data_IF_140653530514
#
_entry.id   IF_140653530514
#
_cell.length_a   1.000
_cell.length_b   1.000
_cell.length_c   1.000
_cell.angle_alpha   90.00
_cell.angle_beta   90.00
_cell.angle_gamma   90.00
#
_symmetry.space_group_name_H-M   'P 1'
#
loop_
_entity.id
_entity.type
_entity.pdbx_description
1 polymer ?
#
# COMPACT_ATOMS: atom_id res chain seq x y z
N UNK A 1 19.51 -17.22 27.26
CA UNK A 1 18.29 -16.85 25.89
C UNK A 1 18.99 -17.72 25.23
N UNK A 2 18.67 -18.31 23.92
CA UNK A 2 18.72 -18.49 22.60
C UNK A 2 18.53 -17.95 21.13
N UNK A 3 19.41 -18.23 20.46
CA UNK A 3 18.82 -17.22 18.98
C UNK A 3 17.53 -18.18 18.71
N UNK A 4 17.26 -19.07 19.18
CA UNK A 4 15.55 -20.20 18.43
C UNK A 4 14.75 -19.37 19.26
N UNK A 5 14.89 -19.66 20.55
CA UNK A 5 13.67 -18.88 21.59
C UNK A 5 13.54 -17.75 21.45
N UNK A 6 14.62 -16.80 20.92
CA UNK A 6 14.22 -14.95 20.32
C UNK A 6 13.51 -15.54 19.29
N UNK A 7 14.14 -16.43 18.21
CA UNK A 7 13.12 -15.99 17.17
C UNK A 7 11.78 -16.75 17.14
N UNK A 8 11.91 -17.75 18.07
CA UNK A 8 9.69 -18.17 18.10
C UNK A 8 9.11 -16.72 18.71
N UNK A 9 9.28 -16.11 20.08
CA UNK A 9 9.28 -15.34 20.56
C UNK A 9 8.58 -13.89 19.76
N UNK A 10 9.45 -13.52 18.73
CA UNK A 10 9.36 -12.83 17.51
C UNK A 10 8.07 -13.32 16.78
N UNK A 11 8.39 -14.29 16.31
CA UNK A 11 7.44 -14.90 15.86
C UNK A 11 5.66 -14.96 15.89
N UNK A 12 5.80 -15.43 17.54
CA UNK A 12 4.84 -15.59 18.00
C UNK A 12 4.16 -13.95 18.46
N UNK A 13 4.94 -12.85 18.74
CA UNK A 13 4.50 -11.61 18.72
C UNK A 13 4.13 -10.95 17.27
N UNK A 14 4.79 -11.34 16.31
CA UNK A 14 4.31 -10.59 14.93
C UNK A 14 2.80 -11.56 14.50
N UNK A 15 2.48 -13.00 15.01
CA UNK A 15 0.95 -13.79 14.70
C UNK A 15 -0.15 -12.94 15.50
N UNK A 16 0.41 -12.28 16.52
CA UNK A 16 -0.55 -11.20 17.43
C UNK A 16 -1.23 -10.25 16.75
N UNK A 17 -0.37 -9.58 15.59
CA UNK A 17 -0.41 -8.14 15.27
C UNK A 17 -1.33 -8.49 14.16
N UNK A 18 -2.83 -8.86 14.76
CA UNK A 18 -3.94 -9.15 13.50
C UNK A 18 -4.58 -7.80 13.38
N UNK A 19 -4.75 -7.19 12.10
CA UNK A 19 -5.88 -6.07 12.06
C UNK A 19 -7.02 -6.51 11.35
N UNK A 20 -8.03 -6.52 12.02
CA UNK A 20 -9.14 -7.35 11.21
C UNK A 20 -10.67 -6.86 11.61
N UNK A 21 -10.70 -5.61 12.22
CA UNK A 21 -11.62 -5.13 12.65
C UNK A 21 -12.06 -3.50 12.63
N UNK A 22 -11.42 -2.82 11.34
CA UNK A 22 -12.10 -1.93 10.55
C UNK A 22 -13.22 -2.09 10.01
N UNK A 23 -13.38 -0.83 9.55
CA UNK A 23 -14.94 -0.15 8.92
C UNK A 23 -15.03 -1.19 7.79
N UNK A 24 -13.96 -1.89 7.17
CA UNK A 24 -13.44 -2.39 5.31
C UNK A 24 -14.74 -3.79 6.35
N UNK A 25 -13.59 -4.39 7.36
CA UNK A 25 -14.17 -6.07 7.80
C UNK A 25 -15.87 -5.97 8.03
N UNK A 26 -15.89 -4.80 8.63
CA UNK A 26 -17.00 -4.35 9.60
C UNK A 26 -18.38 -4.88 8.39
N UNK A 27 -18.02 -4.18 7.15
CA UNK A 27 -18.84 -3.86 5.57
C UNK A 27 -18.98 -5.65 4.89
N UNK A 28 -17.34 -5.88 4.77
CA UNK A 28 -17.78 -7.87 4.34
C UNK A 28 -18.28 -8.47 6.10
N UNK A 29 -18.44 -8.34 6.76
CA UNK A 29 -19.06 -9.65 7.87
C UNK A 29 -20.83 -9.10 7.53
N UNK A 30 -21.26 -7.74 7.00
CA UNK A 30 -22.26 -7.70 6.97
C UNK A 30 -23.06 -6.90 7.85
N UNK A 31 -21.96 -5.85 8.97
CA UNK A 31 -21.91 -4.79 10.08
C UNK A 31 -22.33 -3.65 10.11
N UNK A 32 -21.79 -3.21 8.89
CA UNK A 32 -21.52 -2.12 8.46
C UNK A 32 -21.94 -1.66 6.78
N UNK A 33 -22.00 -0.93 6.34
CA UNK A 33 -21.97 -0.41 4.84
C UNK A 33 -21.51 0.87 4.51
N UNK A 34 -20.91 0.96 3.32
CA UNK A 34 -19.73 2.26 3.09
C UNK A 34 -20.95 3.26 2.83
N UNK A 35 -20.58 4.29 2.82
CA UNK A 35 -20.98 6.17 2.43
C UNK A 35 -20.98 5.55 0.57
N UNK A 36 -21.96 6.45 0.20
CA UNK A 36 -21.84 6.32 -1.00
C UNK A 36 -20.38 6.71 -2.24
N UNK A 37 -19.84 7.72 -1.31
CA UNK A 37 -18.37 8.36 -1.67
C UNK A 37 -17.24 7.48 -1.42
N UNK A 38 -17.17 6.17 -0.25
CA UNK A 38 -16.49 5.52 -0.14
C UNK A 38 -16.59 3.89 -0.59
N UNK A 39 -18.04 4.04 -1.10
CA UNK A 39 -18.39 2.72 -2.56
C UNK A 39 -17.84 3.57 -3.70
N UNK A 40 -18.38 4.49 -4.21
CA UNK A 40 -17.22 4.73 -5.64
C UNK A 40 -15.75 4.81 -5.19
N UNK A 41 -15.30 5.09 -3.78
CA UNK A 41 -13.84 4.89 -4.12
C UNK A 41 -13.61 3.56 -3.74
N UNK A 42 -14.13 2.71 -3.32
CA UNK A 42 -13.41 1.23 -3.74
C UNK A 42 -13.78 0.81 -4.95
N UNK A 43 -14.56 1.17 -5.79
CA UNK A 43 -14.51 0.80 -7.30
C UNK A 43 -13.90 1.58 -8.00
N UNK A 44 -13.33 2.99 -7.75
CA UNK A 44 -12.34 3.53 -8.85
C UNK A 44 -10.45 2.72 -7.95
N UNK A 45 -10.70 2.13 -7.03
CA UNK A 45 -9.65 1.69 -6.46
C UNK A 45 -9.37 -0.13 -7.00
N UNK A 46 -10.71 -0.27 -6.92
CA UNK A 46 -10.32 -1.77 -7.58
C UNK A 46 -9.98 -1.68 -9.10
N UNK A 47 -11.06 -0.98 -9.88
CA UNK A 47 -10.25 -0.77 -11.20
C UNK A 47 -8.75 -0.36 -11.47
N UNK A 48 -8.47 0.62 -10.74
CA UNK A 48 -6.96 1.27 -10.85
C UNK A 48 -6.02 0.50 -9.96
N UNK A 49 -6.01 0.54 -8.85
CA UNK A 49 -5.35 -0.27 -7.20
C UNK A 49 -4.58 -1.40 -7.66
N UNK A 50 -6.15 -2.64 -7.90
CA UNK A 50 -6.24 -3.64 -6.81
C UNK A 50 -5.13 -4.63 -8.00
N UNK A 51 -4.58 -4.24 -9.19
CA UNK A 51 -3.46 -5.10 -10.09
C UNK A 51 -2.90 -5.51 -8.81
N UNK A 52 -2.35 -4.41 -8.22
CA UNK A 52 -0.86 -4.19 -7.02
C UNK A 52 -1.45 -4.76 -5.82
N UNK A 53 -2.07 -4.17 -5.34
CA UNK A 53 -2.70 -3.66 -3.91
C UNK A 53 -4.13 -4.71 -3.91
N UNK A 54 -4.17 -6.35 -3.90
CA UNK A 54 -5.06 -7.73 -4.27
C UNK A 54 -5.26 -8.08 -3.03
N UNK A 55 -6.56 -8.78 -2.49
CA UNK A 55 -6.60 -10.05 -1.31
C UNK A 55 -7.07 -8.92 0.00
N UNK A 56 -7.32 -9.11 0.88
CA UNK A 56 -7.88 -9.03 2.18
C UNK A 56 -6.80 -7.92 2.97
N UNK A 57 -5.69 -8.35 2.37
CA UNK A 57 -4.34 -7.40 2.91
C UNK A 57 -3.91 -6.09 2.42
N UNK A 58 -4.52 -6.00 0.96
CA UNK A 58 -4.21 -4.96 0.02
C UNK A 58 -2.93 -4.94 -0.80
N UNK A 59 -2.26 -6.23 -0.58
CA UNK A 59 -0.91 -6.36 -1.18
C UNK A 59 -0.72 -7.63 -2.01
N UNK A 60 -0.42 -7.57 -3.19
CA UNK A 60 0.02 -9.10 -3.99
C UNK A 60 1.13 -9.48 -3.54
N UNK A 61 2.35 -8.55 -2.55
CA UNK A 61 3.49 -9.25 -1.75
C UNK A 61 4.87 -9.35 -2.63
N UNK A 62 4.31 -8.70 -4.04
CA UNK A 62 5.44 -9.14 -5.10
C UNK A 62 6.44 -7.46 -4.51
N UNK A 63 7.53 -7.52 -5.67
CA UNK A 63 8.95 -6.20 -5.41
C UNK A 63 8.59 -5.44 -7.28
N UNK A 64 7.64 -3.96 -7.12
CA UNK A 64 7.63 -2.95 -8.33
C UNK A 64 8.74 -1.80 -7.69
N UNK A 65 8.92 -1.78 -8.86
CA UNK A 65 9.63 -0.16 -8.86
C UNK A 65 8.40 0.78 -9.36
N UNK A 66 8.06 1.30 -8.52
CA UNK A 66 6.55 2.77 -8.72
C UNK A 66 7.18 3.35 -9.29
N UNK A 67 7.91 4.02 -9.64
CA UNK A 67 8.54 5.57 -10.48
C UNK A 67 9.23 6.67 -10.15
N UNK A 68 9.08 6.52 -8.58
CA UNK A 68 10.07 6.92 -7.89
C UNK A 68 11.49 7.64 -8.71
N UNK A 69 11.56 9.41 -8.21
CA UNK A 69 12.97 9.91 -8.80
C UNK A 69 14.15 8.88 -7.92
N UNK A 70 15.08 8.03 -9.15
CA UNK A 70 16.21 7.23 -8.49
C UNK A 70 17.00 7.33 -7.57
N UNK A 71 17.51 6.78 -6.36
CA UNK A 71 18.19 7.57 -5.59
C UNK A 71 19.47 6.00 -5.33
N UNK A 72 20.07 6.38 -4.33
CA UNK A 72 21.60 5.62 -4.01
C UNK A 72 20.61 4.01 -3.85
N UNK A 73 19.06 4.14 -3.05
CA UNK A 73 18.58 3.16 -2.64
C UNK A 73 18.02 2.11 -4.11
N UNK A 74 18.69 0.77 -3.76
CA UNK A 74 18.38 0.00 -4.89
C UNK A 74 17.11 -0.70 -4.74
N UNK A 75 16.81 -0.76 -3.26
CA UNK A 75 15.67 -1.84 -3.43
C UNK A 75 16.70 -3.02 -2.94
N UNK A 76 15.25 -4.21 -3.78
CA UNK A 76 15.54 -5.55 -3.96
C UNK A 76 16.55 -5.62 -4.85
N UNK A 77 16.79 -4.51 -5.77
CA UNK A 77 18.25 -5.10 -6.55
C UNK A 77 20.11 -5.55 -5.80
N UNK A 78 19.68 -4.63 -4.55
CA UNK A 78 20.70 -4.52 -3.55
C UNK A 78 20.94 -6.12 -2.98
N UNK A 79 20.19 -6.84 -2.60
CA UNK A 79 19.88 -8.05 -2.18
C UNK A 79 20.05 -9.10 -3.26
N UNK A 80 19.31 -8.81 -4.59
CA UNK A 80 19.41 -10.12 -5.26
C UNK A 80 20.89 -10.20 -6.55
N UNK A 81 21.33 -8.79 -6.35
CA UNK A 81 22.51 -8.42 -7.08
C UNK A 81 22.20 -8.38 -8.89
N UNK A 82 20.60 -8.50 -8.81
CA UNK A 82 20.35 -8.71 -10.67
C UNK A 82 19.54 -7.43 -10.80
N UNK A 83 19.94 -6.33 -11.81
CA UNK A 83 19.42 -5.27 -12.52
C UNK A 83 18.25 -4.91 -13.20
N UNK A 84 17.12 -5.98 -13.12
CA UNK A 84 15.97 -5.90 -13.39
C UNK A 84 15.26 -6.29 -11.69
N UNK A 85 16.10 -6.29 -10.64
CA UNK A 85 15.37 -6.23 -9.34
C UNK A 85 15.81 -4.83 -8.76
N UNK A 86 16.59 -3.60 -9.25
CA UNK A 86 16.91 -2.10 -8.65
C UNK A 86 15.78 -1.33 -8.67
N UNK A 87 15.85 -1.06 -7.91
CA UNK A 87 14.60 0.21 -7.66
C UNK A 87 13.22 -0.96 -7.08
N UNK A 88 13.00 -1.47 -6.83
CA UNK A 88 12.10 -2.71 -6.78
C UNK A 88 11.71 -2.50 -5.23
N UNK A 89 10.62 -2.15 -4.89
CA UNK A 89 9.99 -2.49 -3.70
C UNK A 89 8.88 -3.21 -2.77
N UNK A 90 9.48 -3.94 -2.01
CA UNK A 90 7.93 -4.66 -2.05
C UNK A 90 6.78 -3.75 -1.81
N UNK A 91 5.76 -4.26 -2.55
CA UNK A 91 3.88 -3.79 -2.00
C UNK A 91 3.62 -3.93 -0.72
N UNK A 92 3.34 -2.68 0.02
CA UNK A 92 2.73 -2.91 1.13
C UNK A 92 1.61 -3.14 1.35
N UNK A 93 1.06 -3.83 2.26
CA UNK A 93 -0.26 -4.13 2.57
C UNK A 93 -1.00 -2.72 2.99
N UNK A 94 -2.20 -2.19 2.25
CA UNK A 94 -2.97 -0.81 3.12
C UNK A 94 -3.90 -0.68 3.92
N UNK A 95 -3.34 -1.85 4.52
CA UNK A 95 -4.54 -1.70 6.16
C UNK A 95 -3.74 -0.79 7.03
N UNK A 96 -4.37 0.24 7.41
CA UNK A 96 -3.95 1.19 8.42
C UNK A 96 -3.32 2.01 7.83
N UNK A 97 -3.19 2.07 6.21
CA UNK A 97 -2.59 3.05 5.99
C UNK A 97 -2.86 4.66 5.91
N UNK A 98 -3.81 5.12 6.50
CA UNK A 98 -4.05 6.24 6.74
C UNK A 98 -3.45 6.98 8.35
N UNK A 99 -2.57 5.69 8.82
CA UNK A 99 -2.26 6.35 9.89
C UNK A 99 -0.17 5.66 9.68
N UNK A 100 -0.21 5.21 8.73
CA UNK A 100 1.49 4.57 8.18
C UNK A 100 2.13 5.60 7.82
N UNK A 101 1.94 6.82 7.79
CA UNK A 101 3.17 8.20 7.31
C UNK A 101 4.25 8.25 8.09
N UNK A 102 5.39 8.62 7.24
CA UNK A 102 5.00 9.38 6.03
C UNK A 102 5.28 8.06 4.57
N UNK A 103 4.62 8.11 3.70
CA UNK A 103 4.60 7.17 2.64
C UNK A 103 5.72 7.27 1.52
N UNK A 104 5.83 6.19 0.68
CA UNK A 104 6.68 5.35 -0.03
C UNK A 104 8.05 4.76 0.73
N UNK A 105 8.78 3.95 0.07
CA UNK A 105 10.43 3.76 1.06
C UNK A 105 10.96 4.62 1.83
N UNK A 106 10.70 5.81 1.30
CA UNK A 106 12.18 6.64 1.79
C UNK A 106 11.38 7.78 2.63
N UNK A 107 9.98 7.61 2.90
CA UNK A 107 9.07 8.34 3.35
C UNK A 107 8.56 9.85 2.89
N UNK A 108 9.37 9.82 1.45
CA UNK A 108 9.13 11.52 0.57
C UNK A 108 7.44 12.12 0.88
N UNK A 109 6.41 11.45 1.18
CA UNK A 109 5.27 12.18 0.86
C UNK A 109 4.29 11.73 2.23
N UNK A 110 3.86 13.31 2.69
CA UNK A 110 3.68 13.36 4.14
C UNK A 110 2.03 12.99 4.01
N UNK A 111 1.18 12.94 3.35
CA UNK A 111 -0.48 12.56 2.99
C UNK A 111 -0.50 11.77 1.89
N UNK A 112 -1.87 11.22 1.61
CA UNK A 112 -2.39 10.11 0.77
C UNK A 112 -2.52 10.98 -0.71
N UNK A 113 -3.19 11.97 -0.58
CA UNK A 113 -3.24 12.89 -1.98
C UNK A 113 -1.80 12.83 -2.90
N UNK A 114 -0.69 13.66 -1.72
CA UNK A 114 0.74 13.61 -2.30
C UNK A 114 1.31 11.76 -3.19
N UNK A 115 0.69 10.71 -2.45
CA UNK A 115 0.72 9.70 -2.92
C UNK A 115 0.13 9.67 -4.04
N UNK A 116 -1.36 9.84 -4.29
CA UNK A 116 -2.08 9.50 -5.73
C UNK A 116 -1.76 10.65 -6.54
N UNK A 117 -1.43 11.82 -6.58
CA UNK A 117 -0.86 12.73 -7.66
C UNK A 117 0.16 12.40 -8.16
N UNK A 118 1.74 11.26 -7.37
CA UNK A 118 2.18 11.15 -7.58
C UNK A 118 2.42 9.68 -8.61
N UNK A 119 0.92 8.73 -8.26
CA UNK A 119 0.61 7.61 -9.22
C UNK A 119 -0.27 8.34 -10.68
N UNK A 120 -1.00 9.50 -10.54
CA UNK A 120 -1.57 9.84 -11.95
C UNK A 120 -0.21 11.10 -12.58
N UNK A 121 0.58 11.82 -11.72
CA UNK A 121 1.22 12.12 -12.74
C UNK A 121 2.75 12.45 -12.70
N UNK A 122 2.96 12.31 -11.35
CA UNK A 122 4.45 12.01 -10.96
C UNK A 122 5.47 10.86 -11.44
N UNK A 123 4.90 9.52 -11.97
CA UNK A 123 5.54 8.26 -12.71
C UNK A 123 6.63 8.96 -13.46
N UNK A 124 7.97 8.35 -12.71
CA UNK A 124 8.87 8.67 -14.22
C UNK A 124 9.00 7.35 -14.48
N UNK A 125 9.78 7.67 -16.14
CA UNK A 125 9.87 6.25 -16.88
C UNK A 125 11.43 6.26 -16.44
N UNK A 126 11.93 5.03 -15.01
CA UNK A 126 12.80 4.54 -15.21
C UNK A 126 13.20 3.00 -15.45
N UNK A 127 14.76 2.22 -15.81
CA UNK A 127 14.52 1.40 -16.38
C UNK A 127 14.02 0.07 -16.02
N UNK A 128 13.69 -0.10 -14.59
CA UNK A 128 12.90 -1.26 -13.88
C UNK A 128 11.30 -0.65 -13.75
N UNK A 129 10.66 0.44 -14.08
CA UNK A 129 9.25 0.96 -13.83
C UNK A 129 8.22 -0.35 -14.21
N UNK A 130 7.20 -0.62 -13.11
CA UNK A 130 6.50 -1.33 -13.42
C UNK A 130 5.87 -1.32 -14.50
N UNK A 131 5.24 -2.17 -15.51
CA UNK A 131 4.54 -1.86 -16.87
C UNK A 131 2.90 -1.59 -16.49
N UNK A 132 2.56 -1.99 -15.19
CA UNK A 132 1.40 -1.38 -15.06
C UNK A 132 0.89 -0.06 -14.48
N UNK A 133 2.66 0.77 -14.51
CA UNK A 133 2.20 2.49 -14.30
C UNK A 133 2.96 2.65 -15.91
N UNK A 134 2.86 2.22 -16.97
CA UNK A 134 3.14 2.66 -17.90
C UNK A 134 2.14 1.89 -19.37
N UNK A 135 0.59 1.84 -19.04
CA UNK A 135 0.04 1.24 -19.82
C UNK A 135 0.39 2.10 -21.24
N UNK A 136 0.25 1.25 -22.26
CA UNK A 136 0.00 1.72 -23.79
C UNK A 136 1.51 2.83 -23.92
N UNK A 137 2.43 2.81 -23.37
CA UNK A 137 3.45 4.23 -23.56
C UNK A 137 2.99 5.32 -22.48
N UNK A 138 1.71 5.84 -22.14
CA UNK A 138 1.64 6.45 -20.66
C UNK A 138 2.02 6.12 -19.68
N UNK A 139 3.11 7.16 -18.93
CA UNK A 139 3.24 7.24 -17.53
C UNK A 139 2.06 7.77 -16.49
N UNK A 140 1.66 6.80 -15.51
CA UNK A 140 0.99 7.26 -14.09
C UNK A 140 -0.37 6.42 -14.52
N UNK A 141 -1.28 6.50 -13.75
CA UNK A 141 -2.52 5.86 -13.74
C UNK A 141 -3.28 7.24 -13.64
N UNK A 142 -4.27 7.27 -14.90
CA UNK A 142 -5.13 8.63 -15.04
C UNK A 142 -6.24 8.65 -13.96
N UNK A 143 -6.53 9.84 -12.98
CA UNK A 143 -7.64 9.78 -11.88
C UNK A 143 -7.47 11.30 -11.71
N UNK A 144 -9.10 11.84 -11.85
CA UNK A 144 -9.83 12.67 -11.33
C UNK A 144 -9.86 12.76 -10.17
N UNK A 145 -9.93 14.55 -9.90
CA UNK A 145 -9.64 14.69 -8.38
C UNK A 145 -10.57 13.89 -7.58
N UNK A 146 -11.81 13.97 -7.98
CA UNK A 146 -12.74 13.28 -7.52
C UNK A 146 -12.29 11.72 -6.82
N UNK A 147 -12.15 11.14 -8.18
CA UNK A 147 -11.44 9.51 -7.78
C UNK A 147 -10.45 9.71 -6.82
N UNK A 148 -9.56 10.88 -6.69
CA UNK A 148 -8.63 10.83 -5.39
C UNK A 148 -9.49 10.94 -3.98
N UNK A 149 -10.14 11.74 -4.20
CA UNK A 149 -10.92 11.96 -2.90
C UNK A 149 -11.61 10.69 -2.46
N UNK A 150 -12.69 10.36 -3.35
CA UNK A 150 -13.57 9.19 -2.83
C UNK A 150 -12.32 7.93 -2.75
N UNK A 151 -10.94 7.52 -3.55
CA UNK A 151 -10.25 6.46 -2.90
C UNK A 151 -9.35 6.80 -1.67
N UNK A 152 -9.26 7.99 -1.44
CA UNK A 152 -8.89 8.64 0.19
C UNK A 152 -9.76 8.05 1.22
N UNK A 153 -10.76 8.69 1.03
CA UNK A 153 -12.02 8.12 1.80
C UNK A 153 -12.55 6.08 1.98
N UNK A 154 -12.08 5.49 0.69
CA UNK A 154 -12.21 3.94 0.89
C UNK A 154 -10.94 3.67 1.48
N UNK A 155 -9.86 4.15 1.48
CA UNK A 155 -8.21 3.90 2.05
C UNK A 155 -8.72 3.97 4.05
N UNK A 156 -9.31 5.30 3.96
CA UNK A 156 -9.62 5.41 5.61
C UNK A 156 -10.33 4.35 6.22
N UNK A 157 -11.40 3.46 5.23
CA UNK A 157 -12.29 2.74 5.83
C UNK A 157 -11.77 1.27 6.19
N UNK A 158 -9.88 1.48 5.71
CA UNK A 158 -9.32 0.42 6.28
C UNK A 158 -8.23 0.64 7.58
N UNK A 159 -8.44 1.54 8.28
CA UNK A 159 -8.02 1.74 9.60
C UNK A 159 -9.06 0.75 10.67
N UNK A 160 -8.27 -0.09 11.41
CA UNK A 160 -8.52 -0.64 12.98
C UNK A 160 -8.09 0.30 14.05
N UNK A 161 -8.97 0.73 14.33
CA UNK A 161 -8.94 1.70 15.72
C UNK A 161 -8.81 1.06 17.14
N UNK A 162 -9.35 -0.59 16.63
CA UNK A 162 -8.93 -1.51 18.15
C UNK A 162 -7.96 -1.85 18.17
N UNK A 163 -7.18 -2.33 16.89
CA UNK A 163 -5.90 -2.75 16.57
C UNK A 163 -5.10 -1.74 17.27
N UNK A 164 -5.10 -0.38 16.48
CA UNK A 164 -3.94 0.81 16.89
C UNK A 164 -3.82 0.81 18.73
N UNK A 165 -4.98 1.08 19.06
CA UNK A 165 -5.50 1.10 20.68
C UNK A 165 -5.10 0.05 21.31
N UNK A 166 -4.51 -0.90 21.10
CA UNK A 166 -4.68 -2.27 21.68
C UNK A 166 -3.71 -1.97 22.69
N UNK A 167 -3.59 -1.89 24.27
CA UNK A 167 -2.65 -2.01 24.75
C UNK A 167 -1.84 -2.89 24.97
N UNK A 168 -1.62 -3.57 24.47
CA UNK A 168 -0.72 -5.18 24.50
C UNK A 168 0.47 -5.21 23.12
N UNK A 169 0.28 -3.54 22.74
CA UNK A 169 1.39 -3.35 21.05
C UNK A 169 1.81 -2.11 21.31
#
# INVERSE_FOLDING_TARGET
>A
VTPTRMFQALSQFMCMLVSNDSKYDKVLKGTASFTSAESLGKTAFEQKCASCHSGILFTDRTFKNNGLSLTADLGRGRVTLNPNDEHCFKVPSLRNIAKTYPYMHDGRFSTLEKVLDHYASGVQNTPTLDTLLKPNGQLGIPLTNDEKANIILFLNTLTDETFIKNPLF
#
